data_IF_073206001309
#
_entry.id   IF_073206001309
#
_cell.length_a   1.000
_cell.length_b   1.000
_cell.length_c   1.000
_cell.angle_alpha   90.00
_cell.angle_beta   90.00
_cell.angle_gamma   90.00
#
_symmetry.space_group_name_H-M   'P 1'
#
loop_
_entity.id
_entity.type
_entity.pdbx_description
1 polymer ?
#
# COMPACT_ATOMS: atom_id res chain seq x y z
N UNK A 1 -3.30 16.32 -18.20
CA UNK A 1 -4.26 14.97 -18.96
C UNK A 1 -4.63 14.18 -17.80
N UNK A 2 -5.98 14.29 -17.75
CA UNK A 2 -6.86 13.00 -17.11
C UNK A 2 -6.19 11.88 -16.94
N UNK A 3 -5.82 11.04 -15.92
CA UNK A 3 -5.12 9.74 -16.15
C UNK A 3 -6.48 8.79 -16.71
N UNK A 4 -6.24 7.63 -17.40
CA UNK A 4 -7.62 6.94 -17.36
C UNK A 4 -7.71 6.51 -15.90
N UNK A 5 -7.09 5.89 -15.59
CA UNK A 5 -7.57 5.95 -13.86
C UNK A 5 -8.41 6.64 -13.06
N UNK A 6 -7.74 7.67 -13.28
CA UNK A 6 -8.64 9.04 -12.97
C UNK A 6 -10.40 8.98 -13.47
N UNK A 7 -10.34 9.04 -14.64
CA UNK A 7 -11.44 9.21 -15.28
C UNK A 7 -12.61 7.95 -14.98
N UNK A 8 -11.68 6.85 -14.73
CA UNK A 8 -12.34 5.64 -14.08
C UNK A 8 -13.29 5.73 -13.35
N UNK A 9 -12.60 6.29 -11.89
CA UNK A 9 -12.99 6.47 -10.64
C UNK A 9 -14.11 7.52 -10.44
N UNK A 10 -14.27 8.75 -11.45
CA UNK A 10 -14.92 9.63 -11.91
C UNK A 10 -16.22 8.92 -12.14
N UNK A 11 -15.98 8.30 -13.34
CA UNK A 11 -17.70 7.76 -14.01
C UNK A 11 -17.99 6.89 -13.04
N UNK A 12 -17.20 5.96 -12.02
CA UNK A 12 -17.93 5.33 -11.07
C UNK A 12 -18.71 5.79 -9.93
N UNK A 13 -17.74 6.93 -9.55
CA UNK A 13 -18.68 8.06 -8.47
C UNK A 13 -19.78 8.53 -9.04
N UNK A 14 -19.67 8.94 -10.43
CA UNK A 14 -21.14 9.87 -10.86
C UNK A 14 -21.77 8.87 -10.86
N UNK A 15 -21.82 7.19 -11.48
CA UNK A 15 -22.99 6.49 -11.25
C UNK A 15 -23.55 5.87 -10.20
N UNK A 16 -22.35 5.68 -9.08
CA UNK A 16 -22.91 5.80 -7.56
C UNK A 16 -23.86 6.80 -6.93
N UNK A 17 -23.42 8.26 -6.79
CA UNK A 17 -24.45 9.32 -6.54
C UNK A 17 -25.59 8.94 -7.60
N UNK A 18 -25.58 8.39 -8.78
CA UNK A 18 -26.89 8.34 -9.03
C UNK A 18 -28.09 6.94 -8.67
N UNK A 19 -27.26 6.48 -7.79
CA UNK A 19 -27.90 5.59 -6.77
C UNK A 19 -27.61 3.66 -7.74
N UNK A 20 -26.95 3.88 -9.01
CA UNK A 20 -26.41 2.91 -9.61
C UNK A 20 -25.10 1.90 -8.81
N UNK A 21 -25.44 1.11 -7.85
CA UNK A 21 -24.30 0.52 -6.83
C UNK A 21 -23.98 -1.18 -7.73
N UNK A 22 -24.99 -1.41 -8.36
CA UNK A 22 -25.01 -2.88 -9.20
C UNK A 22 -23.70 -2.82 -10.51
N UNK A 23 -22.63 -3.66 -10.06
CA UNK A 23 -21.25 -3.50 -10.65
C UNK A 23 -21.64 -4.48 -12.42
N UNK A 24 -22.20 -5.25 -12.19
CA UNK A 24 -23.30 -5.40 -13.78
C UNK A 24 -23.83 -4.22 -14.77
N UNK A 25 -24.55 -3.12 -13.94
CA UNK A 25 -25.03 -2.24 -14.68
C UNK A 25 -23.81 -1.06 -14.95
N UNK A 26 -22.60 -1.19 -14.00
CA UNK A 26 -21.94 -0.36 -13.82
C UNK A 26 -21.01 -0.61 -15.02
N UNK A 27 -20.85 -2.17 -15.26
CA UNK A 27 -19.90 -2.97 -16.44
C UNK A 27 -20.47 -2.34 -17.72
N UNK A 28 -21.88 -2.90 -17.43
CA UNK A 28 -22.12 -2.42 -19.40
C UNK A 28 -22.26 -0.95 -19.30
N UNK A 29 -22.23 -0.31 -19.00
CA UNK A 29 -22.39 0.90 -19.42
C UNK A 29 -20.85 1.85 -19.52
N UNK A 30 -19.76 1.40 -18.80
CA UNK A 30 -18.59 1.86 -18.42
C UNK A 30 -17.51 0.83 -19.54
N UNK A 31 -17.81 -0.36 -19.93
CA UNK A 31 -17.05 -1.64 -19.86
C UNK A 31 -15.68 -1.33 -19.38
N UNK A 32 -15.41 -1.20 -18.06
CA UNK A 32 -14.56 -1.51 -17.22
C UNK A 32 -14.34 -2.47 -16.62
N UNK A 33 -12.90 -3.32 -16.03
CA UNK A 33 -13.39 -4.37 -15.44
C UNK A 33 -14.33 -4.53 -14.74
N UNK A 34 -14.43 -5.83 -13.84
CA UNK A 34 -15.30 -6.14 -12.83
C UNK A 34 -14.42 -5.81 -11.40
N UNK A 35 -13.29 -6.07 -11.61
CA UNK A 35 -12.52 -5.98 -10.51
C UNK A 35 -12.43 -4.85 -10.38
N UNK A 36 -11.88 -3.77 -11.31
CA UNK A 36 -11.95 -2.22 -10.61
C UNK A 36 -12.94 -1.98 -10.50
N UNK A 37 -14.22 -2.22 -11.03
CA UNK A 37 -15.67 -1.79 -9.95
C UNK A 37 -15.76 -2.25 -8.72
N UNK A 38 -15.31 -3.44 -8.06
CA UNK A 38 -15.30 -4.10 -7.42
C UNK A 38 -14.53 -3.33 -5.98
N UNK A 39 -13.18 -2.47 -6.69
CA UNK A 39 -12.53 -1.80 -5.90
C UNK A 39 -12.71 -0.92 -5.27
N UNK A 40 -13.35 -0.16 -6.17
CA UNK A 40 -13.65 1.55 -5.99
C UNK A 40 -15.20 1.02 -5.43
N UNK A 41 -16.38 0.22 -5.59
CA UNK A 41 -17.52 0.38 -4.86
C UNK A 41 -17.12 0.11 -3.56
N UNK A 42 -16.14 -0.61 -3.65
CA UNK A 42 -15.96 -1.19 -1.74
C UNK A 42 -14.94 0.25 -1.20
N UNK A 43 -14.31 1.25 -1.54
CA UNK A 43 -14.36 2.55 -1.23
C UNK A 43 -15.04 3.47 -0.99
N UNK A 44 -16.19 3.35 -1.79
CA UNK A 44 -17.29 4.27 -2.25
C UNK A 44 -18.29 3.38 0.01
N UNK A 45 -18.52 2.48 -0.07
CA UNK A 45 -18.61 1.81 0.92
C UNK A 45 -18.62 2.21 2.24
N UNK A 46 -17.10 2.45 2.33
CA UNK A 46 -16.06 2.83 3.65
C UNK A 46 -16.23 4.21 3.71
N UNK A 47 -15.92 5.20 2.98
CA UNK A 47 -14.97 6.93 2.97
C UNK A 47 -15.95 7.71 1.90
N UNK A 48 -16.99 7.04 1.27
CA UNK A 48 -18.31 7.65 0.37
C UNK A 48 -17.31 8.54 -0.45
N UNK A 49 -16.21 8.35 -1.05
CA UNK A 49 -15.38 9.07 -2.02
C UNK A 49 -13.91 8.15 -2.89
N UNK A 50 -14.05 8.36 -4.01
CA UNK A 50 -13.08 7.48 -4.52
C UNK A 50 -11.78 8.64 -5.02
N UNK A 51 -12.56 9.64 -4.83
CA UNK A 51 -11.65 10.38 -5.62
C UNK A 51 -9.76 10.36 -4.54
N UNK A 52 -8.83 10.33 -5.93
CA UNK A 52 -7.05 10.42 -5.23
C UNK A 52 -7.30 11.74 -4.24
N UNK A 53 -6.58 11.52 -3.08
CA UNK A 53 -6.25 12.61 -2.29
C UNK A 53 -5.19 13.06 -2.47
N UNK A 54 -4.56 13.62 -3.75
CA UNK A 54 -3.55 14.61 -3.48
C UNK A 54 -3.37 15.53 -2.78
N UNK A 55 -2.82 15.64 -1.46
CA UNK A 55 -2.56 16.35 -0.64
C UNK A 55 -1.04 15.91 0.36
N UNK A 56 -0.34 16.66 -0.15
CA UNK A 56 0.50 17.12 1.41
C UNK A 56 0.10 17.27 2.75
N UNK A 57 0.34 16.83 3.64
CA UNK A 57 -0.12 17.42 4.82
C UNK A 57 -0.43 18.62 5.29
N UNK A 58 0.39 19.29 4.45
CA UNK A 58 0.06 20.97 5.06
C UNK A 58 -1.17 21.46 4.01
N UNK A 59 -1.60 20.73 2.96
CA UNK A 59 -3.38 20.68 1.86
C UNK A 59 -4.26 20.20 2.89
N UNK A 60 -4.12 19.16 3.56
CA UNK A 60 -4.87 18.92 4.52
C UNK A 60 -5.34 19.55 5.63
N UNK A 61 -4.11 19.70 6.81
CA UNK A 61 -4.47 20.64 6.89
C UNK A 61 -5.22 22.50 7.06
N UNK A 62 -4.85 22.93 6.02
CA UNK A 62 -5.28 23.88 5.09
C UNK A 62 -6.97 23.63 5.40
N UNK A 63 -7.25 22.80 4.59
CA UNK A 63 -8.68 22.15 4.49
C UNK A 63 -9.37 22.26 5.78
N UNK A 64 -8.83 22.11 7.17
CA UNK A 64 -9.40 22.27 8.50
C UNK A 64 -8.96 23.32 9.14
N UNK A 65 -8.95 24.55 8.31
CA UNK A 65 -8.38 26.02 8.83
C UNK A 65 -6.76 26.46 9.32
N UNK A 66 -6.37 25.42 9.14
CA UNK A 66 -4.81 25.33 9.80
C UNK A 66 -4.04 25.75 8.60
N UNK A 67 -3.49 27.02 8.48
CA UNK A 67 -2.37 27.13 7.51
C UNK A 67 -1.11 27.54 7.92
N UNK A 68 -0.35 26.11 7.39
CA UNK A 68 1.23 25.81 7.48
C UNK A 68 1.68 25.55 6.59
N UNK A 69 3.19 25.87 6.75
CA UNK A 69 4.13 25.58 5.78
C UNK A 69 4.18 24.17 6.16
N UNK A 70 4.53 23.71 4.74
CA UNK A 70 5.37 21.83 4.85
C UNK A 70 6.60 22.01 5.87
N UNK A 71 7.21 22.66 5.60
CA UNK A 71 8.66 22.79 6.57
C UNK A 71 8.02 23.15 7.79
N UNK A 72 7.30 23.76 8.88
CA UNK A 72 6.68 23.86 10.01
C UNK A 72 6.33 23.05 10.35
N UNK A 73 5.31 22.03 9.77
CA UNK A 73 4.85 20.52 9.75
C UNK A 73 5.63 19.74 9.70
N UNK A 74 6.88 19.48 8.96
CA UNK A 74 8.79 18.69 9.07
C UNK A 74 8.93 18.87 10.35
N UNK A 75 9.34 20.01 10.58
CA UNK A 75 9.67 20.58 11.93
C UNK A 75 9.02 19.99 13.56
N UNK A 76 7.71 20.29 13.41
CA UNK A 76 7.22 19.82 13.99
C UNK A 76 7.22 18.90 14.92
N UNK A 77 6.95 17.49 13.66
CA UNK A 77 6.91 16.34 13.67
C UNK A 77 8.31 15.77 14.21
N UNK A 78 9.43 16.57 13.76
CA UNK A 78 10.60 16.09 14.04
C UNK A 78 10.83 16.32 15.92
N UNK A 79 10.56 17.16 16.44
CA UNK A 79 10.42 18.04 17.47
C UNK A 79 10.02 17.10 18.32
N UNK A 80 8.72 16.47 18.01
CA UNK A 80 8.09 15.33 18.68
C UNK A 80 8.52 13.62 18.41
N UNK A 81 9.65 13.52 17.85
CA UNK A 81 10.19 12.57 17.58
C UNK A 81 9.82 11.04 16.62
N UNK A 82 8.83 11.87 15.81
CA UNK A 82 8.19 11.43 14.38
C UNK A 82 9.44 11.45 13.16
N UNK A 83 9.92 10.52 12.39
CA UNK A 83 11.07 11.09 11.20
C UNK A 83 10.55 9.81 10.01
N UNK A 84 10.92 10.52 9.23
CA UNK A 84 10.83 9.93 7.67
C UNK A 84 11.64 9.22 7.27
N UNK A 85 11.37 7.99 7.41
CA UNK A 85 12.11 6.61 7.68
C UNK A 85 11.78 5.53 6.05
N UNK A 86 12.25 5.16 5.46
CA UNK A 86 12.11 3.95 4.78
C UNK A 86 12.04 2.74 5.42
N UNK A 87 10.83 1.65 5.72
CA UNK A 87 10.58 0.73 6.40
C UNK A 87 11.44 -0.37 5.50
N UNK A 88 12.51 -1.06 6.09
CA UNK A 88 13.74 -2.04 5.97
C UNK A 88 12.13 -2.93 4.78
N UNK A 89 12.65 -3.49 3.52
CA UNK A 89 12.41 -4.27 3.00
C UNK A 89 12.44 -5.37 3.68
N UNK A 90 10.95 -6.27 4.09
CA UNK A 90 10.71 -7.23 4.25
C UNK A 90 9.51 -7.81 3.88
N UNK A 91 10.09 -9.44 3.11
CA UNK A 91 8.60 -10.09 2.78
C UNK A 91 7.21 -10.24 3.18
N UNK A 92 6.53 -10.21 2.91
CA UNK A 92 5.08 -9.92 3.41
C UNK A 92 4.70 -11.51 3.68
N UNK A 93 4.67 -11.41 4.67
CA UNK A 93 4.11 -12.82 5.95
C UNK A 93 2.70 -12.83 5.66
N UNK A 94 1.63 -13.76 5.40
CA UNK A 94 0.37 -14.09 6.00
C UNK A 94 0.49 -14.47 7.11
N UNK A 95 -1.03 -14.94 8.27
CA UNK A 95 -0.87 -15.14 9.14
C UNK A 95 -0.68 -16.54 9.60
N UNK A 96 -0.72 -17.26 9.01
CA UNK A 96 -0.39 -18.66 8.58
C UNK A 96 1.34 -18.77 8.84
N UNK A 97 2.21 -18.10 7.93
CA UNK A 97 3.32 -17.94 7.67
C UNK A 97 4.38 -17.77 8.98
N UNK A 98 3.76 -16.66 9.88
CA UNK A 98 3.96 -16.44 11.27
C UNK A 98 4.06 -17.62 11.56
N UNK A 99 2.63 -18.10 11.83
CA UNK A 99 2.41 -19.31 13.02
C UNK A 99 3.51 -20.61 12.63
N UNK A 100 3.37 -21.14 11.41
CA UNK A 100 4.77 -22.21 11.07
C UNK A 100 6.38 -21.38 11.30
N UNK A 101 6.25 -20.43 11.21
CA UNK A 101 7.79 -20.07 11.60
C UNK A 101 7.95 -20.02 13.12
N UNK A 102 6.92 -19.62 14.36
CA UNK A 102 7.12 -19.28 15.55
C UNK A 102 7.34 -21.40 15.88
N UNK A 103 6.34 -21.86 15.08
CA UNK A 103 6.12 -23.76 15.68
C UNK A 103 7.33 -24.23 15.15
N UNK A 104 7.87 -23.86 13.77
CA UNK A 104 9.50 -24.45 13.77
C UNK A 104 10.35 -23.65 14.41
N UNK A 105 10.39 -22.27 15.10
CA UNK A 105 11.72 -22.18 16.01
C UNK A 105 11.20 -22.84 17.11
N UNK A 106 10.34 -22.64 17.70
CA UNK A 106 10.41 -23.49 18.69
C UNK A 106 10.97 -25.03 18.82
N UNK A 107 10.36 -25.52 17.95
CA UNK A 107 10.79 -26.99 17.63
C UNK A 107 12.25 -26.96 17.56
N UNK A 108 13.27 -26.07 16.84
CA UNK A 108 14.32 -26.52 16.64
C UNK A 108 15.42 -25.13 17.82
N UNK A 109 14.74 -25.16 18.98
CA UNK A 109 15.46 -24.49 19.77
C UNK A 109 16.48 -24.84 20.80
N UNK A 110 16.72 -26.24 20.33
CA UNK A 110 17.96 -26.67 21.04
C UNK A 110 18.52 -27.96 20.60
N UNK A 111 18.39 -27.50 18.90
CA UNK A 111 19.23 -28.29 18.16
C UNK A 111 20.49 -27.95 17.87
N UNK A 112 21.63 -28.80 17.63
CA UNK A 112 22.85 -28.84 17.59
C UNK A 112 23.26 -28.33 15.77
N UNK A 113 23.45 -27.42 15.85
CA UNK A 113 23.67 -26.74 14.96
C UNK A 113 25.36 -27.15 13.95
N UNK A 114 25.85 -27.22 15.13
CA UNK A 114 27.29 -27.28 14.56
C UNK A 114 27.52 -28.96 13.90
N UNK A 115 26.45 -30.18 13.68
CA UNK A 115 26.02 -31.20 13.13
C UNK A 115 25.28 -31.10 11.52
N UNK A 116 24.96 -29.19 11.49
CA UNK A 116 23.82 -28.98 10.36
C UNK A 116 24.16 -28.13 9.10
N UNK A 117 24.52 -28.73 8.09
CA UNK A 117 24.62 -28.72 6.93
C UNK A 117 23.29 -27.64 6.13
N UNK A 118 23.69 -26.29 5.70
CA UNK A 118 22.58 -25.48 5.02
C UNK A 118 23.06 -25.55 3.44
N UNK A 119 21.71 -25.52 2.63
CA UNK A 119 22.11 -25.43 1.62
C UNK A 119 20.70 -24.45 0.36
N UNK A 120 21.27 -23.54 -0.09
CA UNK A 120 20.31 -22.48 -0.82
C UNK A 120 20.47 -22.35 -2.02
N UNK A 121 19.86 -21.43 -3.05
CA UNK A 121 20.37 -21.10 -4.13
C UNK A 121 20.30 -19.76 -4.48
N UNK A 122 21.22 -19.02 -5.00
CA UNK A 122 20.72 -17.92 -5.62
C UNK A 122 21.01 -17.57 -7.01
N UNK A 123 20.16 -16.75 -7.50
CA UNK A 123 20.52 -16.38 -9.06
C UNK A 123 21.43 -14.87 -9.20
N UNK A 124 22.55 -15.49 -10.11
CA UNK A 124 23.73 -14.66 -10.62
C UNK A 124 23.42 -14.10 -11.89
N UNK A 125 22.81 -12.43 -12.28
CA UNK A 125 22.71 -11.88 -13.75
C UNK A 125 23.91 -11.08 -14.01
N UNK A 126 24.21 -11.15 -14.88
CA UNK A 126 25.18 -10.35 -15.16
C UNK A 126 25.32 -8.79 -15.93
N UNK A 127 23.82 -8.33 -15.64
CA UNK A 127 23.29 -7.36 -16.27
C UNK A 127 22.37 -6.85 -15.48
N UNK A 128 22.75 -7.48 -14.16
CA UNK A 128 21.47 -6.83 -13.00
C UNK A 128 21.70 -5.50 -12.08
N UNK A 129 21.39 -4.55 -12.16
CA UNK A 129 21.26 -2.96 -11.24
C UNK A 129 21.42 -3.33 -10.04
N UNK A 130 21.63 -4.68 -9.79
CA UNK A 130 20.67 -5.06 -7.97
C UNK A 130 22.43 -4.82 -7.26
N UNK A 131 23.06 -4.49 -7.33
CA UNK A 131 24.16 -4.61 -6.27
C UNK A 131 24.18 -2.87 -5.34
N UNK A 132 22.91 -3.14 -4.64
CA UNK A 132 22.87 -1.73 -3.69
C UNK A 132 23.48 -2.80 -2.91
N UNK A 133 24.80 -2.48 -2.07
CA UNK A 133 25.48 -2.98 -1.02
C UNK A 133 25.34 -1.33 -0.46
N UNK A 134 24.42 -1.71 0.98
CA UNK A 134 24.54 -0.60 2.09
C UNK A 134 25.61 -1.29 2.91
N UNK A 135 26.71 0.09 3.04
CA UNK A 135 27.44 0.13 4.01
C UNK A 135 27.02 1.47 4.76
#
# INVERSE_FOLDING_TARGET
MITEHEANRQAIQQLWNQGIQDAMKIHNRTNMPFSTIYDNLKKLKNSGTVQHIEGTLSTKLSSTGIDVSYRTIGRHLSNHGYHKKLPRASPILTANHKLKRIEWAKKHLNDDWNNTLFSDETAFSAFSKYFRALV
#
